data_IF_654233410646
#
_entry.id   IF_654233410646
#
_cell.length_a   1.000
_cell.length_b   1.000
_cell.length_c   1.000
_cell.angle_alpha   90.00
_cell.angle_beta   90.00
_cell.angle_gamma   90.00
#
_symmetry.space_group_name_H-M   'P 1'
#
loop_
_entity.id
_entity.type
_entity.pdbx_description
1 polymer ?
#
# COMPACT_ATOMS: atom_id res chain seq x y z
N UNK A 1 -16.49 -10.27 -13.37
CA UNK A 1 -16.70 -9.07 -12.99
C UNK A 1 -16.36 -8.15 -13.70
N UNK A 2 -17.40 -6.75 -13.02
CA UNK A 2 -16.64 -5.84 -13.97
C UNK A 2 -16.77 -4.69 -13.05
N UNK A 3 -15.79 -3.31 -13.49
CA UNK A 3 -15.50 -2.37 -12.69
C UNK A 3 -17.29 -1.41 -12.49
N UNK A 4 -17.53 -1.07 -11.55
CA UNK A 4 -18.49 0.35 -11.30
C UNK A 4 -17.67 1.57 -11.47
N UNK A 5 -18.48 2.41 -10.33
CA UNK A 5 -18.00 3.84 -10.17
C UNK A 5 -16.65 3.56 -9.16
N UNK A 6 -15.40 4.91 -9.47
CA UNK A 6 -14.78 4.84 -8.87
C UNK A 6 -15.10 5.62 -7.38
N UNK A 7 -14.17 5.19 -6.36
CA UNK A 7 -14.64 5.49 -5.07
C UNK A 7 -13.11 6.32 -4.74
N UNK A 8 -12.11 5.83 -5.50
CA UNK A 8 -11.12 6.44 -5.11
C UNK A 8 -9.82 5.79 -6.12
N UNK A 9 -8.73 7.47 -6.22
CA UNK A 9 -7.96 7.13 -6.86
C UNK A 9 -6.53 7.55 -6.20
N UNK A 10 -5.41 6.60 -5.74
CA UNK A 10 -4.37 7.00 -5.28
C UNK A 10 -3.50 7.15 -6.33
N UNK A 11 -1.79 7.15 -5.53
CA UNK A 11 -1.10 7.46 -6.16
C UNK A 11 -0.30 5.83 -7.24
N UNK A 12 -0.80 5.16 -7.01
CA UNK A 12 -0.75 4.14 -7.93
C UNK A 12 -1.64 2.76 -8.13
N UNK A 13 -2.65 3.11 -7.78
CA UNK A 13 -3.88 2.23 -7.90
C UNK A 13 -4.98 3.32 -7.40
N UNK A 14 -6.44 2.68 -8.18
CA UNK A 14 -7.88 3.01 -7.98
C UNK A 14 -8.53 2.34 -7.98
N UNK A 15 -9.57 2.41 -7.00
CA UNK A 15 -10.92 1.48 -6.41
C UNK A 15 -11.97 1.55 -6.71
N UNK A 16 -12.55 0.54 -7.16
CA UNK A 16 -14.09 0.94 -7.89
C UNK A 16 -15.10 -0.02 -7.08
N UNK A 17 -16.15 0.25 -6.85
CA UNK A 17 -17.06 -0.68 -7.07
C UNK A 17 -17.05 -1.68 -7.85
N UNK A 18 -17.60 -2.55 -7.50
CA UNK A 18 -18.48 -4.17 -8.33
C UNK A 18 -19.82 -4.35 -7.93
N UNK A 19 -20.30 -5.66 -8.18
CA UNK A 19 -21.77 -6.17 -8.01
C UNK A 19 -21.86 -6.70 -7.05
N UNK A 20 -21.34 -6.74 -5.96
CA UNK A 20 -21.05 -7.14 -4.61
C UNK A 20 -20.81 -5.80 -3.34
N UNK A 21 -21.34 -5.75 -2.75
CA UNK A 21 -21.46 -4.44 -1.34
C UNK A 21 -20.33 -5.12 -0.61
N UNK A 22 -20.09 -5.83 -0.11
CA UNK A 22 -19.02 -6.65 0.78
C UNK A 22 -17.14 -6.97 -0.12
N UNK A 23 -17.70 -6.38 -1.57
CA UNK A 23 -15.95 -6.31 -2.35
C UNK A 23 -15.52 -5.32 -2.67
N UNK A 24 -14.46 -4.85 -3.01
CA UNK A 24 -14.29 -3.70 -4.28
C UNK A 24 -12.80 -4.37 -5.40
N UNK A 25 -13.19 -3.74 -6.35
CA UNK A 25 -11.94 -3.90 -7.39
C UNK A 25 -11.30 -2.81 -6.89
N UNK A 26 -8.93 -3.47 -6.65
CA UNK A 26 -8.13 -2.37 -6.80
C UNK A 26 -7.35 -2.78 -8.34
N UNK A 27 -7.54 -1.47 -8.90
CA UNK A 27 -6.80 -1.22 -10.63
C UNK A 27 -5.48 -1.08 -9.77
N UNK A 28 -4.48 -1.96 -10.33
CA UNK A 28 -2.88 -1.24 -10.26
C UNK A 28 -2.75 -0.75 -11.85
N UNK A 29 -1.91 0.79 -11.51
CA UNK A 29 -1.69 1.38 -12.87
C UNK A 29 -0.08 1.10 -12.92
N UNK A 30 -0.02 1.78 -13.77
CA UNK A 30 1.74 1.98 -14.32
C UNK A 30 2.23 2.96 -14.12
N UNK A 31 0.99 4.31 -13.54
CA UNK A 31 1.68 5.39 -13.51
C UNK A 31 2.75 5.58 -11.89
N UNK A 32 3.79 6.06 -11.85
CA UNK A 32 5.10 6.10 -11.05
C UNK A 32 4.66 7.63 -10.75
N UNK A 33 4.93 8.29 -8.99
CA UNK A 33 5.04 9.67 -8.67
C UNK A 33 6.09 9.84 -7.76
N UNK A 34 6.87 10.68 -7.98
CA UNK A 34 8.22 11.29 -7.15
C UNK A 34 7.83 12.18 -6.53
N UNK A 35 8.70 12.82 -5.47
CA UNK A 35 8.31 14.00 -4.92
C UNK A 35 6.25 14.48 -4.40
N UNK A 36 6.01 13.44 -4.24
CA UNK A 36 4.50 13.93 -3.49
C UNK A 36 3.65 14.02 -4.61
N UNK A 37 4.00 13.54 -6.05
CA UNK A 37 3.12 13.39 -7.67
C UNK A 37 3.36 14.54 -8.16
N UNK A 38 4.53 15.70 -7.94
CA UNK A 38 5.68 16.64 -8.75
C UNK A 38 5.89 15.97 -10.06
N UNK A 39 6.67 14.92 -9.99
CA UNK A 39 6.68 14.18 -11.48
C UNK A 39 6.19 12.89 -11.68
N UNK A 40 5.37 12.42 -12.94
CA UNK A 40 4.70 11.55 -12.76
C UNK A 40 4.89 10.85 -13.93
N UNK A 41 5.47 9.93 -14.04
CA UNK A 41 5.86 8.58 -15.13
C UNK A 41 4.91 7.41 -15.28
N UNK A 42 5.40 6.88 -16.43
CA UNK A 42 4.56 5.94 -16.88
C UNK A 42 5.49 4.68 -16.86
N UNK A 43 5.48 3.75 -16.30
CA UNK A 43 6.32 2.77 -16.53
C UNK A 43 5.78 1.14 -16.83
N UNK A 44 5.95 0.94 -17.81
CA UNK A 44 5.51 -0.27 -18.49
C UNK A 44 5.41 -1.33 -17.82
N UNK A 45 4.51 -2.07 -17.33
CA UNK A 45 3.89 -3.50 -16.85
C UNK A 45 4.36 -3.06 -15.08
N UNK A 46 4.27 -2.22 -14.79
CA UNK A 46 4.16 -1.59 -13.00
C UNK A 46 3.08 -2.38 -12.37
N UNK A 47 1.99 -1.56 -13.39
CA UNK A 47 0.57 -2.49 -12.30
C UNK A 47 0.54 -3.93 -12.43
N UNK A 48 0.61 -4.58 -13.64
CA UNK A 48 1.11 -6.02 -13.65
C UNK A 48 2.02 -6.81 -12.62
N UNK A 49 2.86 -6.26 -12.46
CA UNK A 49 3.98 -6.79 -11.45
C UNK A 49 3.21 -6.47 -10.30
N UNK A 50 2.97 -5.21 -9.70
CA UNK A 50 2.26 -4.92 -8.19
C UNK A 50 1.55 -5.95 -8.27
N UNK A 51 0.45 -6.06 -9.04
CA UNK A 51 -0.23 -6.52 -8.76
C UNK A 51 -0.36 -8.38 -8.48
N UNK A 52 0.62 -8.79 -8.87
CA UNK A 52 1.01 -10.21 -8.75
C UNK A 52 1.25 -10.55 -7.91
N UNK A 53 2.60 -9.24 -7.18
CA UNK A 53 3.18 -9.09 -6.03
C UNK A 53 2.70 -9.07 -5.03
N UNK A 54 1.48 -8.28 -5.03
CA UNK A 54 0.51 -8.18 -3.94
C UNK A 54 -0.33 -9.75 -3.60
N UNK A 55 -0.97 -10.08 -4.57
CA UNK A 55 -1.57 -11.21 -4.79
C UNK A 55 -0.53 -12.60 -4.01
N UNK A 56 0.36 -12.74 -4.66
CA UNK A 56 1.75 -13.68 -4.02
C UNK A 56 1.83 -13.40 -2.64
N UNK A 57 2.44 -11.92 -2.22
CA UNK A 57 2.38 -11.96 -0.73
C UNK A 57 0.98 -12.40 -0.01
N UNK A 58 -0.17 -12.22 0.12
CA UNK A 58 -1.51 -11.78 1.03
C UNK A 58 -2.09 -13.30 0.42
N UNK A 59 -1.65 -14.31 -0.53
CA UNK A 59 -2.38 -15.89 -0.50
C UNK A 59 -1.36 -16.49 0.63
N UNK A 60 0.03 -16.04 0.23
CA UNK A 60 1.32 -16.31 1.36
C UNK A 60 0.84 -16.62 2.33
N UNK A 61 0.95 -14.67 2.84
CA UNK A 61 -0.23 -15.14 4.50
C UNK A 61 -1.17 -15.44 5.02
N UNK A 62 -2.48 -15.44 4.03
CA UNK A 62 -3.64 -16.47 4.43
C UNK A 62 -3.05 -18.26 4.23
N UNK A 63 -2.50 -18.83 3.69
CA UNK A 63 -1.49 -19.95 4.35
C UNK A 63 -0.72 -20.08 5.52
N UNK A 64 -0.23 -18.94 6.16
CA UNK A 64 0.35 -18.90 7.38
C UNK A 64 -0.94 -18.38 8.48
N UNK A 65 -2.32 -18.05 7.73
CA UNK A 65 -3.51 -17.84 9.00
C UNK A 65 -3.49 -16.45 9.06
N UNK A 66 -2.76 -15.88 8.69
CA UNK A 66 -2.84 -14.54 8.54
C UNK A 66 -4.32 -13.78 7.64
N UNK A 67 -5.05 -13.39 8.07
CA UNK A 67 -6.48 -12.78 7.36
C UNK A 67 -6.20 -11.84 6.67
N UNK A 68 -6.13 -11.76 4.95
CA UNK A 68 -6.24 -10.41 4.49
C UNK A 68 -7.18 -10.05 4.01
N UNK A 69 -6.89 -8.77 3.10
CA UNK A 69 -8.69 -8.72 2.22
C UNK A 69 -8.52 -9.16 1.14
N UNK A 70 -7.56 -9.79 0.48
CA UNK A 70 -7.50 -10.28 -0.64
C UNK A 70 -8.79 -11.23 -0.88
N UNK A 71 -9.02 -11.51 -2.15
CA UNK A 71 -10.78 -12.46 -2.82
C UNK A 71 -9.94 -13.05 -3.81
N UNK A 72 -9.80 -12.53 -5.07
CA UNK A 72 -9.68 -13.30 -6.03
C UNK A 72 -8.51 -12.16 -7.48
N UNK A 73 -7.77 -12.82 -8.03
CA UNK A 73 -7.54 -11.96 -9.06
C UNK A 73 -8.28 -12.27 -9.86
N UNK A 74 -8.42 -10.86 -11.28
CA UNK A 74 -9.89 -10.86 -11.46
C UNK A 74 -8.77 -11.10 -13.09
N UNK A 75 -7.55 -9.85 -13.14
CA UNK A 75 -6.66 -9.75 -14.48
C UNK A 75 -5.38 -9.49 -13.64
N UNK A 76 -4.76 -9.04 -14.53
CA UNK A 76 -3.13 -9.21 -14.66
C UNK A 76 -2.56 -7.98 -13.45
N UNK A 77 -3.48 -7.42 -13.70
CA UNK A 77 -3.30 -5.56 -13.27
C UNK A 77 -4.61 -5.47 -12.19
N UNK A 78 -5.63 -6.32 -12.12
CA UNK A 78 -7.00 -6.02 -11.06
C UNK A 78 -7.22 -6.82 -10.25
N UNK A 79 -7.31 -6.66 -8.84
CA UNK A 79 -7.74 -7.71 -8.13
C UNK A 79 -9.10 -7.47 -7.10
N UNK A 80 -9.59 -8.37 -6.65
CA UNK A 80 -10.91 -8.38 -5.73
C UNK A 80 -10.58 -8.44 -4.78
N UNK A 81 -11.11 -7.57 -3.85
CA UNK A 81 -10.70 -7.44 -2.30
C UNK A 81 -11.67 -7.15 -1.57
N UNK A 82 -12.18 -7.72 -0.28
CA UNK A 82 -12.97 -7.36 0.93
C UNK A 82 -13.28 -5.80 0.76
N UNK A 83 -14.68 -5.24 0.88
CA UNK A 83 -14.47 -3.98 1.12
C UNK A 83 -14.40 -3.72 2.73
N UNK A 84 -13.51 -3.32 3.43
CA UNK A 84 -12.99 -3.18 5.42
C UNK A 84 -13.24 -1.69 5.21
N UNK A 85 -13.86 -1.43 6.48
CA UNK A 85 -13.50 -0.14 7.46
C UNK A 85 -11.75 -0.07 7.69
N UNK A 86 -11.41 0.63 6.91
CA UNK A 86 -9.66 0.41 7.24
C UNK A 86 -8.86 2.04 8.29
N UNK A 87 -8.46 1.28 9.33
CA UNK A 87 -8.29 2.22 10.05
C UNK A 87 -7.19 3.51 9.31
N UNK A 88 -6.84 4.95 9.56
CA UNK A 88 -6.18 5.72 8.76
C UNK A 88 -4.68 5.08 9.75
N UNK A 89 -4.17 4.28 9.25
CA UNK A 89 -2.64 4.42 10.33
C UNK A 89 -1.84 3.79 9.24
N UNK A 90 -0.52 3.69 8.88
CA UNK A 90 -0.18 3.14 8.18
C UNK A 90 1.57 2.20 9.54
N UNK A 91 1.48 0.96 9.74
CA UNK A 91 2.38 0.30 10.04
C UNK A 91 3.50 -0.33 9.11
N UNK A 92 4.65 0.34 9.49
CA UNK A 92 5.97 0.62 9.42
C UNK A 92 6.83 -0.62 10.28
N UNK A 93 7.62 -1.73 10.10
CA UNK A 93 8.69 -2.43 10.37
C UNK A 93 9.71 -1.86 9.38
N UNK A 94 10.81 -1.46 9.90
CA UNK A 94 12.42 -0.98 9.54
C UNK A 94 13.61 -2.42 10.10
N UNK A 95 14.18 -2.68 9.68
CA UNK A 95 14.95 -3.64 9.58
C UNK A 95 16.77 -2.80 9.35
N UNK A 96 16.57 -1.64 8.96
CA UNK A 96 17.66 -1.10 8.18
C UNK A 96 17.20 0.34 8.37
N UNK A 97 18.21 1.41 9.10
CA UNK A 97 17.59 2.74 9.11
C UNK A 97 17.51 3.38 7.68
N UNK A 98 16.99 4.06 6.78
CA UNK A 98 16.38 4.64 5.70
C UNK A 98 15.21 5.81 5.78
N UNK A 99 15.81 6.67 5.40
CA UNK A 99 15.07 7.62 5.04
C UNK A 99 14.41 8.45 5.94
N UNK A 100 12.60 8.54 6.54
CA UNK A 100 12.70 9.57 7.54
C UNK A 100 13.07 9.19 8.76
N UNK A 101 13.22 8.28 9.26
CA UNK A 101 13.93 7.90 10.62
C UNK A 101 15.37 8.20 11.03
N UNK A 102 16.29 7.84 9.96
CA UNK A 102 17.77 9.05 10.00
C UNK A 102 17.39 10.44 10.26
N UNK A 103 16.48 11.08 9.74
CA UNK A 103 15.94 12.80 9.73
C UNK A 103 15.92 12.42 11.06
N UNK A 104 14.85 12.05 11.75
CA UNK A 104 14.01 12.27 13.14
C UNK A 104 14.72 11.94 14.59
N UNK A 105 15.84 10.20 14.18
CA UNK A 105 16.55 10.29 14.97
C UNK A 105 18.46 10.75 15.42
N UNK A 106 18.32 11.19 13.81
CA UNK A 106 19.96 11.45 13.72
C UNK A 106 20.52 11.08 13.31
N UNK A 107 20.33 9.68 12.91
CA UNK A 107 21.55 8.28 12.55
C UNK A 107 21.76 7.99 11.19
N UNK A 108 22.80 7.82 10.56
CA UNK A 108 23.19 7.44 9.70
C UNK A 108 22.54 6.29 8.88
N UNK A 109 22.07 6.65 7.39
CA UNK A 109 21.77 5.68 6.67
C UNK A 109 22.19 4.12 6.34
N UNK A 110 21.51 3.14 6.58
CA UNK A 110 21.98 2.13 6.51
C UNK A 110 22.53 1.39 7.87
N UNK A 111 22.15 1.65 8.64
CA UNK A 111 22.41 1.04 9.96
C UNK A 111 21.54 0.35 10.37
N UNK A 112 21.98 -1.14 10.51
CA UNK A 112 21.36 -2.14 10.76
C UNK A 112 20.47 -2.22 12.58
N UNK A 113 18.94 -2.08 12.55
CA UNK A 113 18.07 -2.23 13.39
C UNK A 113 17.99 -3.20 14.21
N UNK A 114 18.79 -3.22 15.71
CA UNK A 114 18.38 -4.72 16.35
C UNK A 114 17.96 -4.40 17.52
N UNK A 115 16.66 -4.87 17.87
CA UNK A 115 15.92 -5.37 17.72
C UNK A 115 15.25 -4.62 16.09
N UNK A 116 14.53 -4.45 15.23
CA UNK A 116 13.73 -4.07 14.06
C UNK A 116 12.88 -3.09 14.91
N UNK A 117 12.76 -2.03 14.38
CA UNK A 117 11.69 -0.88 14.62
C UNK A 117 10.32 -1.46 14.13
N UNK A 118 9.33 -0.71 14.70
CA UNK A 118 7.86 -0.86 14.59
C UNK A 118 7.49 0.57 15.16
N UNK A 119 6.62 1.52 13.92
CA UNK A 119 6.17 2.45 14.04
C UNK A 119 4.52 2.73 13.24
N UNK A 120 4.06 3.20 13.94
CA UNK A 120 2.64 3.40 12.94
C UNK A 120 2.87 4.90 13.19
N UNK A 121 1.86 5.64 11.65
CA UNK A 121 1.72 6.59 11.58
C UNK A 121 0.21 6.96 10.86
N UNK A 122 -0.09 7.82 11.11
CA UNK A 122 -1.40 8.72 10.67
C UNK A 122 -1.43 8.69 9.37
N UNK A 123 -2.19 8.22 8.42
CA UNK A 123 -2.40 8.16 7.51
C UNK A 123 -2.96 10.28 6.66
N UNK A 124 -3.01 10.57 6.59
CA UNK A 124 -2.82 12.48 6.29
C UNK A 124 -2.21 12.87 5.55
N UNK A 125 -2.27 12.55 4.19
CA UNK A 125 -1.26 13.39 3.05
C UNK A 125 -1.09 14.92 3.33
N UNK A 126 -2.37 15.49 3.50
CA UNK A 126 -2.03 16.80 4.00
C UNK A 126 -0.80 17.48 5.20
N UNK A 127 -0.23 16.22 6.16
CA UNK A 127 0.37 16.36 7.35
C UNK A 127 1.75 15.03 7.07
N UNK A 128 1.85 14.77 5.80
CA UNK A 128 2.90 14.09 5.29
C UNK A 128 2.84 12.96 5.99
N UNK A 129 2.15 11.87 6.68
CA UNK A 129 2.13 11.11 7.14
C UNK A 129 2.96 10.96 8.79
N UNK A 130 2.13 11.62 9.75
CA UNK A 130 2.77 12.30 10.75
C UNK A 130 3.20 10.86 11.94
N UNK A 131 4.30 10.51 12.32
CA UNK A 131 4.63 9.75 13.61
C UNK A 131 3.64 9.45 14.37
N UNK A 132 3.33 8.59 14.76
CA UNK A 132 2.37 8.80 16.28
C UNK A 132 2.82 9.25 17.29
N UNK A 133 4.15 9.09 17.43
CA UNK A 133 5.37 9.03 18.26
C UNK A 133 5.48 10.66 18.68
N UNK A 134 4.99 11.72 18.01
CA UNK A 134 5.28 13.14 18.21
C UNK A 134 3.68 13.71 18.24
N UNK A 135 2.33 13.18 18.20
CA UNK A 135 1.21 12.96 18.93
C UNK A 135 1.13 13.45 20.23
#
# INVERSE_FOLDING_TARGET
>A
MQRGEELYSGKAKSVYKCDRDDALILHFRNDTSAFDGEIIEQLDRKGVVNNKFNAFIMQHLEKEGIKTHFLDLLADDEVLVRNLDMFPIECVVRNIASGSICKRLGIEDGIDLNPPTFEFFLKNDALHDLSLIHI
#
